data_IF_100104116276
#
_entry.id   IF_100104116276
#
_cell.length_a   1.000
_cell.length_b   1.000
_cell.length_c   1.000
_cell.angle_alpha   90.00
_cell.angle_beta   90.00
_cell.angle_gamma   90.00
#
_symmetry.space_group_name_H-M   'P 1'
#
loop_
_entity.id
_entity.type
_entity.pdbx_description
1 polymer ?
#
# COMPACT_ATOMS: atom_id res chain seq x y z
N UNK A 1 -7.38 0.47 -22.06
CA UNK A 1 -8.08 0.99 -20.43
C UNK A 1 -6.48 -0.40 -20.11
N UNK A 2 -6.47 -0.25 -18.92
CA UNK A 2 -4.87 -0.56 -17.98
C UNK A 2 -5.63 -1.84 -17.39
N UNK A 3 -4.92 -2.73 -17.03
CA UNK A 3 -5.82 -4.01 -16.11
C UNK A 3 -6.18 -3.46 -15.02
N UNK A 4 -7.26 -3.97 -14.31
CA UNK A 4 -7.75 -3.66 -13.33
C UNK A 4 -7.50 -4.91 -12.51
N UNK A 5 -6.80 -5.21 -11.42
CA UNK A 5 -7.00 -6.06 -10.79
C UNK A 5 -8.66 -6.02 -9.33
N UNK A 6 -9.46 -6.64 -10.02
CA UNK A 6 -11.29 -6.11 -8.86
C UNK A 6 -11.28 -7.72 -8.17
N UNK A 7 -11.41 -7.43 -6.57
CA UNK A 7 -12.07 -8.34 -5.95
C UNK A 7 -13.01 -7.16 -5.02
N UNK A 8 -13.44 -8.56 -4.05
CA UNK A 8 -14.58 -7.46 -2.98
C UNK A 8 -13.80 -6.35 -1.88
N UNK A 9 -12.85 -6.41 -1.87
CA UNK A 9 -11.72 -5.42 -1.53
C UNK A 9 -11.87 -4.36 -1.73
N UNK A 10 -11.57 -4.00 -3.18
CA UNK A 10 -11.43 -2.99 -4.17
C UNK A 10 -10.88 -3.17 -5.46
N UNK A 11 -9.80 -2.10 -5.46
CA UNK A 11 -8.76 -2.84 -6.91
C UNK A 11 -7.45 -2.59 -6.49
N UNK A 12 -6.50 -3.22 -7.43
CA UNK A 12 -5.97 -2.52 -7.36
C UNK A 12 -5.16 -2.41 -9.10
N UNK A 13 -4.66 -1.56 -9.76
CA UNK A 13 -4.25 -1.01 -11.01
C UNK A 13 -2.66 -0.87 -10.73
N UNK A 14 -2.14 -1.64 -11.83
CA UNK A 14 -0.45 -0.92 -12.56
C UNK A 14 -0.78 0.34 -12.78
N UNK A 15 0.17 1.58 -12.54
CA UNK A 15 -0.49 2.65 -13.79
C UNK A 15 0.85 2.61 -14.87
N UNK A 16 1.92 2.26 -14.47
CA UNK A 16 3.42 2.49 -15.31
C UNK A 16 4.24 1.60 -14.41
N UNK A 17 5.14 1.09 -15.37
CA UNK A 17 6.50 0.30 -15.21
C UNK A 17 7.47 0.66 -16.01
N UNK A 18 8.58 1.12 -15.10
CA UNK A 18 9.86 1.71 -16.12
C UNK A 18 10.76 0.83 -15.32
N UNK A 19 11.97 0.76 -16.42
CA UNK A 19 13.10 -0.24 -15.86
C UNK A 19 13.79 0.32 -15.06
N UNK A 20 13.83 1.33 -14.51
CA UNK A 20 14.96 2.50 -13.70
C UNK A 20 14.45 3.18 -12.44
N UNK A 21 13.27 3.42 -12.73
CA UNK A 21 12.09 4.28 -11.76
C UNK A 21 11.07 3.71 -11.05
N UNK A 22 11.36 2.12 -11.08
CA UNK A 22 10.26 1.68 -10.61
C UNK A 22 8.92 1.50 -10.98
N UNK A 23 7.59 1.04 -10.47
CA UNK A 23 6.69 0.74 -10.84
C UNK A 23 5.33 1.69 -9.71
N UNK A 24 4.41 2.30 -10.46
CA UNK A 24 3.28 3.64 -10.16
C UNK A 24 2.09 2.60 -10.37
N UNK A 25 1.55 2.21 -9.35
CA UNK A 25 0.51 1.44 -9.24
C UNK A 25 -0.83 2.45 -8.11
N UNK A 26 -2.63 1.98 -8.29
CA UNK A 26 -3.61 2.79 -7.59
C UNK A 26 -4.07 1.47 -6.95
N UNK A 27 -4.10 1.77 -5.69
CA UNK A 27 -5.02 0.59 -5.00
C UNK A 27 -5.87 1.76 -4.18
N UNK A 28 -7.64 0.83 -4.78
CA UNK A 28 -8.27 1.01 -4.42
C UNK A 28 -9.51 0.95 -3.37
N UNK A 29 -9.72 0.84 -1.81
CA UNK A 29 -9.76 -0.30 -1.04
C UNK A 29 -11.38 0.66 -0.66
N UNK A 30 -12.29 -0.60 -1.00
CA UNK A 30 -13.91 -0.31 -0.41
C UNK A 30 -13.88 -0.15 1.26
N UNK A 31 -14.88 0.59 2.04
CA UNK A 31 -15.27 1.01 3.29
C UNK A 31 -14.56 -0.52 4.36
N UNK A 32 -14.07 -0.03 5.31
CA UNK A 32 -13.42 -0.84 6.14
C UNK A 32 -12.67 -1.72 6.05
N UNK A 33 -11.95 -1.68 4.76
CA UNK A 33 -11.44 -2.73 4.44
C UNK A 33 -9.00 -2.54 4.67
N UNK A 34 -9.31 -3.50 4.96
CA UNK A 34 -7.62 -3.51 4.93
C UNK A 34 -6.96 -4.64 4.24
N UNK A 35 -5.86 -3.62 3.70
CA UNK A 35 -4.74 -4.63 2.54
C UNK A 35 -4.16 -4.39 3.48
N UNK A 36 -2.96 -5.06 3.04
CA UNK A 36 -1.36 -4.99 2.97
C UNK A 36 -0.86 -6.67 3.94
N UNK A 37 -0.75 -6.43 5.20
CA UNK A 37 -0.17 -7.00 6.23
C UNK A 37 0.80 -8.14 5.61
N UNK A 38 2.22 -7.22 5.22
CA UNK A 38 2.87 -8.42 4.91
C UNK A 38 3.84 -7.22 4.93
N UNK A 39 5.37 -7.52 4.59
CA UNK A 39 6.72 -6.91 4.64
C UNK A 39 7.89 -7.85 3.25
N UNK A 40 8.97 -6.65 2.89
CA UNK A 40 9.84 -7.16 1.91
C UNK A 40 10.67 -6.90 1.99
N UNK A 41 12.21 -7.76 1.40
CA UNK A 41 13.66 -7.69 1.56
C UNK A 41 14.49 -6.59 0.94
N UNK A 42 13.96 -6.25 -0.57
CA UNK A 42 14.25 -5.19 -0.86
C UNK A 42 13.44 -4.12 -1.80
N UNK A 43 12.06 -4.23 -1.28
CA UNK A 43 11.72 -3.32 -2.05
C UNK A 43 11.04 -1.84 -1.07
N UNK A 44 11.31 -0.99 -1.54
CA UNK A 44 10.69 0.32 -0.98
C UNK A 44 9.57 0.63 -1.35
N UNK A 45 8.64 1.30 -0.36
CA UNK A 45 7.38 1.50 -1.19
C UNK A 45 6.99 2.91 -0.75
N UNK A 46 6.46 4.27 -1.25
CA UNK A 46 5.78 5.29 -1.22
C UNK A 46 4.28 5.26 -1.29
N UNK A 47 3.49 5.40 -0.51
CA UNK A 47 2.50 5.40 -0.68
C UNK A 47 1.18 7.01 -0.18
N UNK A 48 0.67 7.19 -1.14
CA UNK A 48 0.29 8.37 -1.03
C UNK A 48 -1.27 8.61 -1.52
N UNK A 49 -1.99 9.14 -0.12
CA UNK A 49 -3.48 8.86 -0.24
C UNK A 49 -4.29 10.47 -0.98
N UNK A 50 -4.80 10.60 -1.85
CA UNK A 50 -5.66 11.16 -2.66
C UNK A 50 -7.35 11.49 -2.40
N UNK A 51 -7.64 10.27 -2.02
CA UNK A 51 -9.03 10.79 -1.65
C UNK A 51 -9.59 9.74 -0.22
N UNK A 52 -10.17 10.02 0.17
CA UNK A 52 -10.40 9.13 1.35
C UNK A 52 -10.05 9.42 2.89
N UNK A 53 -10.26 8.44 3.83
CA UNK A 53 -9.38 8.44 5.31
C UNK A 53 -9.53 7.72 5.26
N UNK A 54 -8.10 7.30 5.75
CA UNK A 54 -7.45 5.97 6.06
C UNK A 54 -6.13 5.92 7.50
N UNK A 55 -5.46 5.09 7.71
CA UNK A 55 -4.55 4.51 8.72
C UNK A 55 -3.64 3.67 7.89
N UNK A 56 -2.49 4.13 8.09
CA UNK A 56 -1.01 2.97 7.37
C UNK A 56 -0.55 2.76 8.91
N UNK A 57 -0.46 1.41 9.42
CA UNK A 57 0.52 0.49 10.48
C UNK A 57 1.66 0.10 9.87
N UNK A 58 2.45 0.44 10.40
CA UNK A 58 4.23 -0.31 10.54
C UNK A 58 4.59 -0.94 11.62
N UNK A 59 5.23 -2.46 11.51
CA UNK A 59 5.56 -2.43 12.56
C UNK A 59 6.94 -2.77 12.33
N UNK A 60 8.36 -2.80 13.11
CA UNK A 60 9.21 -3.23 12.83
C UNK A 60 9.48 -5.07 12.64
N UNK A 61 9.63 -5.73 12.46
CA UNK A 61 9.63 -6.85 12.51
C UNK A 61 10.32 -7.58 13.69
N UNK A 62 10.14 -8.18 14.32
CA UNK A 62 10.67 -8.75 15.87
C UNK A 62 10.39 -8.23 16.84
N UNK A 63 9.18 -6.80 16.52
CA UNK A 63 9.02 -6.44 17.59
C UNK A 63 7.62 -5.95 17.83
N UNK A 64 7.15 -5.53 18.93
CA UNK A 64 5.57 -4.99 18.89
C UNK A 64 5.40 -3.34 18.87
N UNK A 65 6.58 -2.83 18.19
CA UNK A 65 6.28 -1.38 18.21
C UNK A 65 5.68 -1.35 16.75
N UNK A 66 4.34 -0.53 16.86
CA UNK A 66 3.56 0.18 15.79
C UNK A 66 3.90 1.23 15.58
N UNK A 67 3.82 1.87 14.40
CA UNK A 67 4.05 3.15 14.02
C UNK A 67 2.74 3.32 13.18
N UNK A 68 1.71 4.42 13.31
CA UNK A 68 0.68 4.71 12.72
C UNK A 68 1.17 5.88 11.95
N UNK A 69 0.04 6.33 10.89
CA UNK A 69 0.13 7.42 9.80
C UNK A 69 -1.42 7.16 10.02
N UNK A 70 -2.20 8.36 10.29
CA UNK A 70 -3.56 9.23 10.06
C UNK A 70 -3.34 9.81 8.86
N UNK A 71 -4.15 9.18 7.28
CA UNK A 71 -3.81 9.61 6.05
C UNK A 71 -5.26 10.10 5.69
N UNK A 72 -5.02 11.52 4.95
CA UNK A 72 -6.54 11.67 3.88
C UNK A 72 -6.00 12.36 2.86
N UNK A 73 -7.05 11.96 1.74
CA UNK A 73 -7.51 12.96 0.99
C UNK A 73 -7.05 14.61 1.13
N UNK A 74 -7.33 15.42 2.31
CA UNK A 74 -7.67 16.83 2.84
C UNK A 74 -5.97 16.95 2.93
N UNK A 75 -5.16 16.10 3.10
CA UNK A 75 -4.00 16.40 3.97
C UNK A 75 -3.00 15.19 2.48
N UNK A 76 -2.36 15.71 1.56
CA UNK A 76 -1.77 14.61 0.74
C UNK A 76 -0.14 14.84 1.50
N UNK A 77 0.18 13.34 2.03
CA UNK A 77 1.55 13.12 2.49
C UNK A 77 1.58 11.71 2.13
N UNK A 78 3.25 11.74 1.80
CA UNK A 78 3.56 10.31 1.14
C UNK A 78 4.37 9.55 2.88
N UNK A 79 3.36 8.20 3.05
CA UNK A 79 4.27 7.54 4.01
C UNK A 79 4.83 6.32 2.81
N UNK A 80 6.49 6.33 3.72
CA UNK A 80 7.12 5.63 2.98
C UNK A 80 7.37 4.00 3.66
N UNK A 81 7.27 3.05 3.15
CA UNK A 81 7.26 1.68 3.93
C UNK A 81 8.69 1.13 3.45
N UNK A 82 9.65 1.16 4.40
CA UNK A 82 10.88 0.37 4.06
C UNK A 82 11.00 -1.16 4.49
N UNK A 83 12.02 -1.96 3.81
CA UNK A 83 12.10 -3.02 4.25
C UNK A 83 12.14 -3.47 5.43
N UNK A 84 11.90 -4.73 5.72
CA UNK A 84 11.99 -4.97 7.30
C UNK A 84 10.57 -4.57 8.04
N UNK A 85 10.12 -4.18 7.88
CA UNK A 85 8.51 -3.49 8.24
C UNK A 85 7.81 -4.22 7.64
N UNK A 86 6.69 -5.16 8.11
CA UNK A 86 5.50 -5.18 7.78
C UNK A 86 4.69 -4.08 8.23
N UNK A 87 3.52 -3.99 6.50
CA UNK A 87 2.36 -2.61 6.87
C UNK A 87 1.38 -3.09 6.33
N UNK A 88 0.19 -1.99 7.09
CA UNK A 88 -1.18 -2.25 5.84
C UNK A 88 -1.75 -1.24 6.38
N UNK A 89 -2.42 -1.46 5.04
CA UNK A 89 -3.54 0.07 4.84
C UNK A 89 -5.09 0.08 5.08
N UNK A 90 -5.56 0.62 5.76
CA UNK A 90 -7.06 0.62 6.87
C UNK A 90 -7.45 1.58 5.77
N UNK A 91 -8.84 1.41 5.41
CA UNK A 91 -9.61 2.81 4.75
C UNK A 91 -10.58 2.76 6.55
N UNK A 92 -10.62 4.03 6.60
CA UNK A 92 -11.43 4.24 8.23
C UNK A 92 -12.78 4.70 7.82
N UNK A 93 -12.97 4.50 6.74
CA UNK A 93 -14.65 5.44 6.46
C UNK A 93 -15.55 4.34 6.10
N UNK A 94 -16.67 4.19 6.55
CA UNK A 94 -17.71 3.84 6.48
C UNK A 94 -18.51 3.87 5.47
N UNK A 95 -18.04 4.96 4.14
CA UNK A 95 -19.00 4.93 2.94
C UNK A 95 -18.14 5.66 1.70
N UNK A 96 -16.94 6.34 1.97
CA UNK A 96 -16.08 6.65 0.80
C UNK A 96 -14.91 5.16 0.41
N UNK A 97 -14.68 5.32 -0.73
CA UNK A 97 -13.35 4.64 -0.88
C UNK A 97 -12.25 5.23 -0.33
N UNK A 98 -11.02 4.41 -0.11
CA UNK A 98 -9.79 5.04 0.17
C UNK A 98 -8.67 4.89 -1.10
N UNK A 99 -8.20 6.01 -2.25
CA UNK A 99 -7.83 5.94 -3.40
C UNK A 99 -6.44 6.30 -2.51
N UNK A 100 -5.77 5.43 -2.55
CA UNK A 100 -3.73 5.36 -2.83
C UNK A 100 -2.91 5.27 -3.93
N UNK A 101 -2.10 6.64 -4.06
CA UNK A 101 -1.08 5.97 -5.67
C UNK A 101 -0.08 5.55 -4.61
N UNK A 102 0.71 4.40 -5.36
CA UNK A 102 1.77 3.61 -4.84
C UNK A 102 2.72 3.51 -5.90
N UNK A 103 4.59 3.92 -5.54
CA UNK A 103 5.64 3.53 -6.23
C UNK A 103 6.03 2.76 -4.96
N UNK A 104 6.32 1.78 -6.22
CA UNK A 104 7.70 0.86 -5.58
C UNK A 104 9.24 0.84 -6.61
N UNK A 105 10.11 0.80 -5.52
CA UNK A 105 11.22 1.08 -6.54
C UNK A 105 11.89 0.02 -7.08
N UNK A 106 11.26 -1.45 -7.12
CA UNK A 106 11.52 -2.36 -8.40
C UNK A 106 10.27 -2.58 -8.42
N UNK A 107 10.14 -3.25 -9.99
CA UNK A 107 8.76 -3.51 -10.34
C UNK A 107 8.66 -5.52 -10.01
N UNK A 108 6.93 -5.36 -9.44
CA UNK A 108 6.51 -6.61 -9.27
C UNK A 108 7.09 -7.97 -10.18
N UNK A 109 7.57 -8.94 -9.66
CA UNK A 109 8.27 -9.92 -10.69
C UNK A 109 7.52 -11.47 -9.82
N UNK A 110 6.46 -11.77 -10.48
CA UNK A 110 5.99 -13.30 -10.23
C UNK A 110 6.65 -14.72 -9.64
N UNK A 111 7.76 -14.05 -10.54
CA UNK A 111 8.62 -15.20 -10.19
C UNK A 111 9.40 -15.25 -9.27
N UNK A 112 9.49 -14.00 -8.53
CA UNK A 112 10.55 -13.38 -7.33
C UNK A 112 9.84 -12.19 -6.53
N UNK A 113 8.47 -12.72 -6.30
CA UNK A 113 7.75 -11.53 -5.41
C UNK A 113 8.25 -10.87 -4.23
N UNK A 114 9.16 -11.49 -3.51
CA UNK A 114 9.63 -10.50 -2.28
C UNK A 114 8.62 -9.93 -1.54
N UNK A 115 7.28 -10.88 -1.26
CA UNK A 115 6.38 -10.05 -0.22
C UNK A 115 6.21 -11.37 0.50
N UNK A 116 5.73 -11.09 2.00
CA UNK A 116 6.01 -11.89 2.50
C UNK A 116 4.46 -11.73 3.70
N UNK A 117 3.66 -12.80 4.05
CA UNK A 117 2.49 -12.01 4.94
C UNK A 117 3.09 -12.34 6.46
N UNK A 118 2.85 -10.89 7.06
CA UNK A 118 2.75 -11.18 8.61
C UNK A 118 1.50 -9.70 8.96
N UNK A 119 0.94 -10.06 9.77
CA UNK A 119 0.03 -9.01 10.49
C UNK A 119 0.63 -7.90 10.89
N UNK A 120 0.47 -6.65 11.32
CA UNK A 120 1.14 -5.88 12.13
C UNK A 120 0.31 -5.81 13.28
#
# INVERSE_FOLDING_TARGET
PLKMNVDARGSFTELLRTEKCGQFSVNISKPGITKGQHWHHTKNEKFVVVHGHGLIQLRKLGTDEIVEFEVSGDKIEVVEMIPGYTHNIINLSDTDDLVTFMWANECFDPSRPDTYFEPV
#
